data_IF_716488504919
#
_entry.id   IF_716488504919
#
_cell.length_a   1.000
_cell.length_b   1.000
_cell.length_c   1.000
_cell.angle_alpha   90.00
_cell.angle_beta   90.00
_cell.angle_gamma   90.00
#
_symmetry.space_group_name_H-M   'P 1'
#
loop_
_entity.id
_entity.type
_entity.pdbx_description
1 polymer ?
#
# COMPACT_ATOMS: atom_id res chain seq x y z
N UNK A 1 -0.35 12.93 -13.92
CA UNK A 1 0.54 12.15 -12.57
C UNK A 1 0.14 10.29 -13.26
N UNK A 2 1.77 9.63 -12.97
CA UNK A 2 1.08 8.62 -13.41
C UNK A 2 0.67 7.78 -11.84
N UNK A 3 0.21 6.50 -12.24
CA UNK A 3 -0.65 6.33 -11.18
C UNK A 3 0.21 4.98 -10.39
N UNK A 4 0.02 5.17 -8.64
CA UNK A 4 1.31 4.65 -8.28
C UNK A 4 0.57 4.03 -6.83
N UNK A 5 1.32 3.08 -6.51
CA UNK A 5 0.77 2.11 -5.31
C UNK A 5 1.59 2.52 -4.02
N UNK A 6 1.22 3.00 -2.73
CA UNK A 6 1.66 3.00 -1.90
C UNK A 6 1.89 2.29 -0.63
N UNK A 7 2.52 1.24 0.12
CA UNK A 7 2.15 0.39 0.70
C UNK A 7 2.72 1.04 2.23
N UNK A 8 2.02 0.98 3.14
CA UNK A 8 2.38 1.71 4.05
C UNK A 8 1.98 1.04 5.68
N UNK A 9 3.37 0.83 6.41
CA UNK A 9 3.10 -0.46 7.12
C UNK A 9 3.37 0.44 8.33
N UNK A 10 2.34 0.40 9.17
CA UNK A 10 2.23 1.16 10.83
C UNK A 10 1.42 2.20 10.89
N UNK A 11 1.70 3.20 12.10
CA UNK A 11 1.32 4.43 12.17
C UNK A 11 2.26 5.63 12.09
N UNK A 12 3.38 5.00 11.86
CA UNK A 12 4.74 6.41 11.32
C UNK A 12 4.33 6.33 10.06
N UNK A 13 3.61 5.53 9.38
CA UNK A 13 4.23 5.79 7.94
C UNK A 13 2.71 6.28 7.37
N UNK A 14 1.93 5.73 8.23
CA UNK A 14 0.41 6.94 7.73
C UNK A 14 0.21 7.79 8.02
N UNK A 15 0.85 8.45 9.52
CA UNK A 15 1.06 10.04 9.95
C UNK A 15 1.90 11.07 8.75
N UNK A 16 3.16 10.32 8.18
CA UNK A 16 3.95 10.57 6.82
C UNK A 16 3.36 10.88 5.74
N UNK A 17 2.41 10.00 5.63
CA UNK A 17 1.33 10.19 4.29
C UNK A 17 0.53 10.91 4.13
N UNK A 18 0.02 11.09 5.42
CA UNK A 18 -1.43 12.26 5.76
C UNK A 18 -0.49 14.02 5.37
N UNK A 19 1.00 13.97 5.30
CA UNK A 19 1.56 14.99 5.14
C UNK A 19 1.87 15.56 3.60
N UNK A 20 1.75 14.46 2.94
CA UNK A 20 2.20 14.34 1.72
C UNK A 20 1.06 15.02 0.70
N UNK A 21 0.92 15.78 0.40
CA UNK A 21 -0.06 16.79 -0.58
C UNK A 21 -0.49 16.07 -1.96
N UNK A 22 -1.94 15.84 -2.36
CA UNK A 22 -2.37 15.07 -3.17
C UNK A 22 -2.11 13.72 -3.42
N UNK A 23 -1.60 13.26 -2.24
CA UNK A 23 -1.41 11.67 -2.01
C UNK A 23 -2.78 10.63 -1.82
N UNK A 24 -3.66 11.65 -0.98
CA UNK A 24 -4.77 10.54 -0.48
C UNK A 24 -5.98 11.27 -1.71
N UNK A 25 -5.70 12.19 -2.69
CA UNK A 25 -6.91 12.56 -3.66
C UNK A 25 -6.49 12.75 -4.69
N UNK A 26 -5.19 12.09 -5.12
CA UNK A 26 -4.32 11.54 -5.98
C UNK A 26 -5.13 10.27 -7.08
N UNK A 27 -4.32 10.17 -8.39
CA UNK A 27 -4.55 8.54 -9.09
C UNK A 27 -3.56 8.02 -8.08
N UNK A 28 -3.53 7.73 -6.94
CA UNK A 28 -3.01 6.74 -6.55
C UNK A 28 -3.44 5.67 -5.43
N UNK A 29 -3.18 4.88 -5.01
CA UNK A 29 -3.57 3.55 -3.73
C UNK A 29 -2.61 3.80 -3.31
N UNK A 30 -3.35 4.12 -1.63
CA UNK A 30 -2.75 3.97 -0.97
C UNK A 30 -3.24 2.73 0.30
N UNK A 31 -2.53 1.69 0.34
CA UNK A 31 -2.85 0.67 1.33
C UNK A 31 -2.30 0.87 2.89
N UNK A 32 -2.71 0.72 3.60
CA UNK A 32 -2.32 0.55 5.33
C UNK A 32 -2.39 -0.77 5.58
N UNK A 33 -1.37 -1.14 6.74
CA UNK A 33 -1.56 -2.46 7.44
C UNK A 33 -0.66 -1.77 8.91
N UNK A 34 -1.39 -3.11 10.17
CA UNK A 34 -0.19 -2.53 10.83
C UNK A 34 1.19 -3.13 10.70
N UNK A 35 2.25 -2.59 11.28
CA UNK A 35 3.70 -2.95 10.79
C UNK A 35 4.04 -4.53 11.05
N UNK A 36 4.76 -5.14 9.88
CA UNK A 36 5.15 -6.30 9.77
C UNK A 36 6.30 -6.95 11.04
N UNK A 37 6.19 -6.56 12.28
CA UNK A 37 6.66 -6.73 13.11
C UNK A 37 6.27 -7.43 13.84
N UNK A 38 7.19 -8.39 14.76
CA UNK A 38 6.16 -9.26 15.42
C UNK A 38 5.15 -9.44 16.47
N UNK A 39 5.45 -7.87 16.97
CA UNK A 39 4.50 -7.31 18.04
C UNK A 39 3.27 -6.55 17.44
N UNK A 40 2.83 -6.69 15.88
CA UNK A 40 1.69 -5.68 15.35
C UNK A 40 1.57 -6.43 14.76
N UNK A 41 2.28 -7.45 14.01
CA UNK A 41 1.62 -8.82 12.69
C UNK A 41 0.32 -9.23 12.25
N UNK A 42 -0.06 -9.85 13.82
CA UNK A 42 -1.16 -10.29 14.04
C UNK A 42 -2.61 -9.36 14.31
N UNK A 43 -2.49 -8.07 14.37
CA UNK A 43 -3.34 -7.05 14.62
C UNK A 43 -3.88 -6.48 13.17
N UNK A 44 -3.03 -7.31 12.03
CA UNK A 44 -3.95 -7.14 10.81
C UNK A 44 -3.04 -6.70 9.52
N UNK A 45 -1.46 -6.86 9.46
CA UNK A 45 -0.34 -7.31 8.52
C UNK A 45 -0.91 -8.79 8.18
N UNK A 46 -0.83 -9.58 8.75
CA UNK A 46 -0.93 -10.76 8.24
C UNK A 46 -2.53 -10.98 7.72
N UNK A 47 -2.71 -11.41 6.50
CA UNK A 47 -3.53 -11.08 5.85
C UNK A 47 -4.32 -10.12 5.02
N UNK A 48 -3.17 -9.19 5.37
CA UNK A 48 -3.93 -7.92 4.73
C UNK A 48 -4.15 -7.84 3.10
N UNK A 49 -3.16 -8.76 2.23
CA UNK A 49 -3.45 -8.79 0.76
C UNK A 49 -3.26 -7.95 0.10
N UNK A 50 -2.31 -6.79 0.73
CA UNK A 50 -1.86 -5.42 -0.41
C UNK A 50 -1.24 -5.58 -1.44
N UNK A 51 -0.58 -6.89 -1.46
CA UNK A 51 0.60 -7.66 -2.88
C UNK A 51 -0.25 -7.40 -3.76
N UNK A 52 -1.68 -8.58 -3.41
CA UNK A 52 -2.46 -8.88 -4.69
C UNK A 52 -3.56 -7.38 -5.23
N UNK A 53 -3.92 -6.65 -4.22
CA UNK A 53 -4.32 -5.32 -3.93
C UNK A 53 -3.63 -4.36 -5.41
N UNK A 54 -2.50 -4.41 -4.53
CA UNK A 54 -1.59 -3.14 -5.37
C UNK A 54 -1.36 -3.93 -6.99
N UNK A 55 -1.48 -5.38 -7.00
CA UNK A 55 -1.71 -5.48 -8.65
C UNK A 55 -2.85 -5.35 -9.73
N UNK A 56 -4.09 -5.57 -8.35
CA UNK A 56 -4.98 -5.29 -9.38
C UNK A 56 -5.36 -3.92 -9.47
N UNK A 57 -5.05 -2.51 -8.86
CA UNK A 57 -4.70 -1.85 -9.08
C UNK A 57 -4.11 -1.41 -10.52
N UNK A 58 -3.15 -1.83 -10.66
CA UNK A 58 -2.12 -1.51 -11.38
C UNK A 58 -2.06 -1.94 -12.54
N UNK A 59 -3.10 -2.96 -12.91
CA UNK A 59 -3.79 -3.89 -14.10
C UNK A 59 -5.25 -3.02 -14.54
N UNK A 60 -5.35 -2.51 -13.24
CA UNK A 60 -7.24 -1.41 -13.76
C UNK A 60 -6.15 0.01 -14.69
N UNK A 61 -5.33 0.23 -14.31
CA UNK A 61 -4.72 1.45 -14.81
C UNK A 61 -3.74 1.51 -15.70
N UNK A 62 -3.70 0.25 -16.35
CA UNK A 62 -2.77 -0.63 -17.62
C UNK A 62 -1.20 -0.29 -17.29
N UNK A 63 -0.70 -0.71 -16.16
CA UNK A 63 0.67 -0.82 -15.74
C UNK A 63 1.04 -2.43 -15.24
N UNK A 64 0.13 -2.94 -15.85
CA UNK A 64 0.98 -4.50 -15.35
C UNK A 64 0.87 -4.93 -13.70
N UNK A 65 1.54 -6.01 -13.90
CA UNK A 65 1.26 -6.42 -12.71
C UNK A 65 3.03 -6.60 -12.44
N UNK A 66 2.95 -6.48 -10.78
CA UNK A 66 4.53 -6.97 -10.35
C UNK A 66 4.51 -8.14 -9.95
N UNK A 67 5.71 -8.95 -10.54
CA UNK A 67 6.32 -9.84 -9.65
C UNK A 67 6.71 -10.17 -8.52
N UNK A 68 6.03 -10.79 -7.23
CA UNK A 68 6.68 -10.74 -5.79
C UNK A 68 7.05 -11.70 -5.42
N UNK A 69 7.42 -13.03 -6.57
CA UNK A 69 8.09 -13.90 -6.40
C UNK A 69 10.19 -13.22 -5.84
N UNK A 70 10.42 -14.05 -5.05
CA UNK A 70 11.94 -13.72 -4.37
C UNK A 70 12.71 -15.23 -4.82
#
# INVERSE_FOLDING_TARGET
PEPCVFLLGGNHARKTAGRVAGLMDGPHLVLTAPHPSPLSAHAGFLGCRHFSQANAFLEANGRGAIDWRV
#
